data_IF_218289841396
#
_entry.id   IF_218289841396
#
_cell.length_a   1.000
_cell.length_b   1.000
_cell.length_c   1.000
_cell.angle_alpha   90.00
_cell.angle_beta   90.00
_cell.angle_gamma   90.00
#
_symmetry.space_group_name_H-M   'P 1'
#
loop_
_entity.id
_entity.type
_entity.pdbx_description
1 polymer ?
#
# COMPACT_ATOMS: atom_id res chain seq x y z
N UNK A 1 10.97 22.33 30.84
CA UNK A 1 10.64 23.24 29.79
C UNK A 1 9.55 23.57 30.00
N UNK A 2 8.26 24.92 29.75
CA UNK A 2 6.83 25.22 28.92
C UNK A 2 6.60 24.24 28.14
N UNK A 3 5.22 23.31 29.08
CA UNK A 3 4.70 23.13 27.48
C UNK A 3 3.51 24.14 26.99
N UNK A 4 4.19 24.66 25.90
CA UNK A 4 3.84 25.81 25.17
C UNK A 4 2.71 25.01 24.25
N UNK A 5 1.55 25.09 24.43
CA UNK A 5 0.35 24.89 23.93
C UNK A 5 0.23 25.19 22.61
N UNK A 6 0.88 23.96 21.71
CA UNK A 6 0.64 24.40 20.36
C UNK A 6 -0.77 24.78 19.98
N UNK A 7 -1.00 25.96 18.83
CA UNK A 7 -2.47 25.79 18.24
C UNK A 7 -3.19 24.95 17.48
N UNK A 8 -4.27 24.20 17.40
CA UNK A 8 -4.54 23.51 16.91
C UNK A 8 -4.22 23.40 15.67
N UNK A 9 -4.22 22.29 14.66
CA UNK A 9 -3.94 22.16 13.46
C UNK A 9 -5.46 22.91 12.60
N UNK A 10 -5.06 24.13 11.76
CA UNK A 10 -6.62 24.19 11.23
C UNK A 10 -6.57 23.64 9.40
N UNK A 11 -7.04 22.34 8.98
CA UNK A 11 -6.48 21.94 7.64
C UNK A 11 -7.02 23.31 6.24
N UNK A 12 -6.28 23.60 5.59
CA UNK A 12 -6.59 24.46 4.49
C UNK A 12 -6.48 23.86 3.18
N UNK A 13 -7.28 24.67 2.27
CA UNK A 13 -7.52 23.73 1.20
C UNK A 13 -6.12 23.45 0.45
N UNK A 14 -5.24 24.06 0.24
CA UNK A 14 -3.81 23.74 -0.18
C UNK A 14 -3.49 22.87 0.46
N UNK A 15 -3.05 22.79 1.65
CA UNK A 15 -2.72 21.32 2.94
C UNK A 15 -3.36 20.38 2.37
N UNK A 16 -4.50 20.36 2.13
CA UNK A 16 -5.85 19.36 1.59
C UNK A 16 -5.13 18.44 0.41
N UNK A 17 -4.93 19.78 -0.41
CA UNK A 17 -4.84 19.14 -2.09
C UNK A 17 -3.26 18.46 -1.83
N UNK A 18 -2.35 19.24 -1.38
CA UNK A 18 -1.12 18.47 -1.05
C UNK A 18 -1.17 17.09 -0.20
N UNK A 19 -1.51 16.87 0.53
CA UNK A 19 -1.77 15.41 1.31
C UNK A 19 -2.31 14.72 0.00
N UNK A 20 -3.61 14.94 -0.17
CA UNK A 20 -3.91 13.87 -0.55
C UNK A 20 -3.05 13.51 -2.53
N UNK A 21 -2.53 14.74 -2.59
CA UNK A 21 -1.74 14.68 -4.19
C UNK A 21 -0.22 13.86 -3.44
N UNK A 22 0.64 14.07 -2.59
CA UNK A 22 1.19 13.16 -1.85
C UNK A 22 1.22 11.61 -1.17
N UNK A 23 -0.09 11.66 -0.93
CA UNK A 23 -0.74 10.31 -0.55
C UNK A 23 -0.90 9.28 -1.77
N UNK A 24 -1.46 9.69 -2.95
CA UNK A 24 -1.34 9.39 -3.80
C UNK A 24 -0.28 8.92 -4.66
N UNK A 25 0.53 9.92 -4.66
CA UNK A 25 2.07 9.47 -4.85
C UNK A 25 2.80 7.99 -4.00
N UNK A 26 2.27 7.61 -3.08
CA UNK A 26 2.30 6.57 -2.05
C UNK A 26 3.59 7.03 -0.97
N UNK A 27 3.82 8.43 -0.68
CA UNK A 27 4.65 8.58 0.22
C UNK A 27 4.17 8.05 1.82
N UNK A 28 5.14 7.91 2.84
CA UNK A 28 4.92 7.61 3.93
C UNK A 28 4.65 8.77 5.04
N UNK A 29 3.29 8.38 5.64
CA UNK A 29 2.52 9.29 6.22
C UNK A 29 3.75 10.06 7.44
N UNK A 30 4.40 9.72 7.70
CA UNK A 30 5.53 11.15 8.34
C UNK A 30 6.25 12.05 7.41
N UNK A 31 6.62 11.42 6.42
CA UNK A 31 7.38 12.57 5.37
C UNK A 31 6.33 13.54 4.91
N UNK A 32 4.98 12.65 4.91
CA UNK A 32 3.84 13.76 4.22
C UNK A 32 3.63 14.91 5.31
N UNK A 33 3.68 14.75 6.70
CA UNK A 33 3.53 15.24 8.00
C UNK A 33 4.42 16.44 8.24
N UNK A 34 5.88 15.74 7.67
CA UNK A 34 7.18 16.94 7.39
C UNK A 34 6.91 18.02 6.05
N UNK A 35 6.11 17.49 5.16
CA UNK A 35 5.58 18.70 4.19
C UNK A 35 4.71 19.92 4.68
N UNK A 36 3.74 19.39 5.31
CA UNK A 36 2.50 19.98 6.24
C UNK A 36 3.41 20.61 7.35
N UNK A 37 3.84 20.35 7.65
CA UNK A 37 4.49 20.95 9.18
C UNK A 37 4.19 20.71 10.34
N UNK A 38 3.41 19.38 10.54
CA UNK A 38 2.85 18.88 11.61
C UNK A 38 3.39 17.56 12.21
N UNK A 39 2.55 16.88 13.13
CA UNK A 39 3.05 16.14 13.70
C UNK A 39 2.11 14.69 12.58
N UNK A 40 2.52 13.21 12.75
CA UNK A 40 1.74 12.44 11.87
C UNK A 40 0.69 11.91 12.75
N UNK A 41 0.41 12.29 14.17
CA UNK A 41 -0.82 12.07 14.72
C UNK A 41 -1.57 12.99 14.43
N UNK A 42 -1.46 14.52 13.98
CA UNK A 42 -2.00 15.47 13.95
C UNK A 42 -2.79 15.29 12.44
N UNK A 43 -1.80 14.94 11.41
CA UNK A 43 -1.54 14.54 10.15
C UNK A 43 -3.12 13.26 10.08
N UNK A 44 -2.91 12.56 10.51
CA UNK A 44 -4.16 11.50 10.63
C UNK A 44 -5.54 11.77 10.82
N UNK A 45 -5.29 12.66 11.93
CA UNK A 45 -6.21 13.56 12.66
C UNK A 45 -7.16 14.29 12.07
N UNK A 46 -6.80 14.81 11.10
CA UNK A 46 -7.06 15.85 10.33
C UNK A 46 -7.33 15.89 9.11
N UNK A 47 -6.57 14.88 8.59
CA UNK A 47 -6.61 14.82 6.49
C UNK A 47 -7.10 12.57 5.97
N UNK A 48 -7.26 12.15 7.23
CA UNK A 48 -7.92 11.17 6.91
C UNK A 48 -8.72 11.33 5.77
N UNK A 49 -9.39 11.86 5.17
CA UNK A 49 -9.98 11.57 4.29
C UNK A 49 -8.95 11.43 2.79
N UNK A 50 -8.16 12.96 2.75
CA UNK A 50 -7.44 13.06 1.78
C UNK A 50 -6.42 11.97 1.40
N UNK A 51 -5.35 11.27 2.93
CA UNK A 51 -5.00 10.30 2.12
C UNK A 51 -5.50 8.82 1.67
N UNK A 52 -6.82 8.80 2.37
CA UNK A 52 -7.63 7.86 1.72
C UNK A 52 -7.72 7.83 0.10
N UNK A 53 -8.39 9.13 -0.28
CA UNK A 53 -8.88 9.66 -1.03
C UNK A 53 -7.60 9.57 -2.57
N UNK A 54 -6.58 9.86 -1.99
CA UNK A 54 -5.21 10.45 -2.86
C UNK A 54 -4.69 8.98 -3.25
N UNK A 55 -4.69 7.54 -2.25
CA UNK A 55 -4.13 6.26 -2.50
C UNK A 55 -5.22 5.57 -3.52
N UNK A 56 -7.04 5.92 -3.41
CA UNK A 56 -7.46 4.94 -4.10
C UNK A 56 -8.02 6.10 -5.62
N UNK A 57 -7.54 7.23 -5.63
CA UNK A 57 -7.05 7.83 -7.11
C UNK A 57 -6.06 7.68 -7.55
N UNK A 58 -4.90 7.27 -6.89
CA UNK A 58 -3.68 6.66 -7.96
C UNK A 58 -3.63 5.22 -7.85
N UNK A 59 -4.53 4.20 -6.83
CA UNK A 59 -4.86 3.31 -7.74
C UNK A 59 -5.81 2.52 -9.03
N UNK A 60 -6.55 3.56 -8.97
CA UNK A 60 -7.75 3.78 -9.73
C UNK A 60 -7.22 4.17 -11.24
N UNK A 61 -6.23 5.16 -11.05
CA UNK A 61 -5.31 5.85 -12.38
C UNK A 61 -4.63 4.71 -12.79
N UNK A 62 -3.41 3.50 -11.91
CA UNK A 62 -2.58 2.40 -12.13
C UNK A 62 -3.85 1.19 -12.50
N UNK A 63 -4.82 1.30 -12.42
CA UNK A 63 -5.64 0.37 -12.67
C UNK A 63 -6.33 0.41 -14.01
N UNK A 64 -6.95 1.53 -14.42
CA UNK A 64 -6.95 2.50 -15.79
C UNK A 64 -5.80 1.58 -16.88
N UNK A 65 -4.83 2.25 -16.41
CA UNK A 65 -3.62 2.20 -17.32
C UNK A 65 -3.20 0.42 -17.57
N UNK A 66 -3.64 -0.31 -16.66
CA UNK A 66 -3.49 -1.87 -16.95
C UNK A 66 -4.27 -2.33 -17.53
N UNK A 67 -5.53 -2.31 -17.52
CA UNK A 67 -7.04 -2.63 -18.44
C UNK A 67 -6.66 -1.83 -20.23
N UNK A 68 -6.29 -0.65 -19.73
CA UNK A 68 -6.18 -0.28 -21.32
C UNK A 68 -4.54 -1.32 -22.23
N UNK A 69 -3.69 -1.52 -21.33
CA UNK A 69 -2.81 -2.43 -21.67
C UNK A 69 -3.63 -3.72 -22.05
N UNK A 70 -3.93 -4.14 -21.30
CA UNK A 70 -4.89 -5.76 -21.27
C UNK A 70 -5.69 -5.75 -22.20
N UNK A 71 -6.57 -4.65 -22.61
CA UNK A 71 -7.52 -4.60 -23.81
C UNK A 71 -6.64 -4.48 -25.12
N UNK A 72 -5.41 -3.93 -25.41
CA UNK A 72 -4.81 -4.02 -26.08
C UNK A 72 -3.76 -5.18 -26.39
N UNK A 73 -4.11 -6.05 -25.62
CA UNK A 73 -2.78 -7.05 -26.44
C UNK A 73 -2.06 -7.57 -25.20
N UNK A 74 -1.87 -6.38 -24.15
CA UNK A 74 -0.69 -7.03 -23.29
C UNK A 74 -0.52 -8.14 -22.47
N UNK A 75 -0.12 -9.28 -23.33
CA UNK A 75 -0.29 -10.59 -22.40
C UNK A 75 0.15 -10.53 -21.17
N UNK A 76 1.41 -9.73 -20.61
CA UNK A 76 1.19 -9.63 -19.48
C UNK A 76 0.31 -8.76 -18.20
N UNK A 77 -0.40 -8.01 -18.89
CA UNK A 77 -1.39 -7.49 -18.21
C UNK A 77 -2.56 -8.19 -17.80
N UNK A 78 -3.08 -9.05 -19.01
CA UNK A 78 -4.06 -9.89 -19.38
C UNK A 78 -3.52 -11.12 -18.21
N UNK A 79 -2.36 -11.78 -17.89
CA UNK A 79 -1.98 -12.72 -17.25
C UNK A 79 -2.40 -12.23 -15.59
N UNK A 80 -1.79 -10.77 -15.60
CA UNK A 80 -1.87 -10.39 -14.05
C UNK A 80 -3.58 -10.03 -14.02
N UNK A 81 -4.31 -9.37 -14.79
CA UNK A 81 -5.28 -9.00 -14.49
C UNK A 81 -6.37 -10.21 -14.21
N UNK A 82 -5.98 -11.26 -14.88
CA UNK A 82 -7.04 -12.91 -14.58
C UNK A 82 -6.75 -13.65 -13.61
N UNK A 83 -5.27 -13.48 -13.09
CA UNK A 83 -5.25 -13.89 -11.90
C UNK A 83 -5.39 -13.10 -10.75
N UNK A 84 -5.21 -11.85 -10.39
CA UNK A 84 -5.58 -11.36 -9.72
C UNK A 84 -7.24 -10.71 -9.17
N UNK A 85 -7.86 -10.41 -10.69
CA UNK A 85 -9.21 -10.22 -10.43
C UNK A 85 -10.17 -11.64 -10.86
N UNK A 86 -9.93 -12.00 -11.35
CA UNK A 86 -10.52 -13.90 -12.27
C UNK A 86 -10.39 -14.53 -10.86
N UNK A 87 -9.40 -14.75 -10.02
CA UNK A 87 -8.60 -15.29 -8.98
C UNK A 87 -8.15 -16.50 -9.57
N UNK A 88 -7.93 -16.89 -11.32
CA UNK A 88 -7.32 -17.53 -11.74
C UNK A 88 -6.40 -17.96 -10.82
N UNK A 89 -5.58 -19.05 -10.91
CA UNK A 89 -4.64 -19.70 -10.21
C UNK A 89 -4.41 -21.25 -10.62
N UNK A 90 -2.85 -21.28 -10.90
CA UNK A 90 -2.15 -22.75 -11.35
C UNK A 90 -2.66 -23.45 -10.03
N UNK A 91 -3.23 -24.31 -10.05
CA UNK A 91 -2.50 -25.64 -9.35
C UNK A 91 -1.39 -26.10 -9.05
N UNK A 92 -0.82 -26.23 -7.69
CA UNK A 92 0.89 -26.25 -8.07
C UNK A 92 0.71 -27.77 -7.26
N UNK A 93 0.40 -29.03 -7.68
CA UNK A 93 0.86 -30.16 -6.67
C UNK A 93 2.55 -30.36 -6.44
N UNK A 94 2.23 -30.16 -5.17
CA UNK A 94 3.87 -30.02 -4.51
C UNK A 94 4.49 -31.53 -3.57
N UNK A 95 5.41 -32.41 -4.13
CA UNK A 95 5.51 -33.65 -3.37
C UNK A 95 7.01 -32.89 -2.74
N UNK A 96 6.93 -32.76 -1.12
CA UNK A 96 7.45 -32.61 -0.19
C UNK A 96 8.68 -33.81 0.19
N UNK A 97 9.94 -33.64 0.25
CA UNK A 97 10.82 -35.17 0.74
C UNK A 97 11.59 -34.45 1.71
N UNK A 98 11.86 -35.24 2.34
CA UNK A 98 13.94 -35.03 3.32
C UNK A 98 14.52 -35.50 2.18
N UNK A 99 16.05 -34.92 3.04
CA UNK A 99 17.30 -34.89 2.25
C UNK A 99 17.05 -36.28 1.60
N UNK A 100 17.27 -36.41 -0.05
CA UNK A 100 17.81 -37.68 -0.56
C UNK A 100 16.38 -38.45 -1.00
N UNK A 101 15.25 -37.66 -0.65
CA UNK A 101 14.00 -38.83 -0.84
C UNK A 101 13.76 -39.19 0.54
N UNK A 102 14.26 -38.97 1.61
CA UNK A 102 13.40 -39.49 3.14
C UNK A 102 12.70 -38.56 3.75
N UNK A 103 12.14 -39.32 4.85
CA UNK A 103 11.39 -38.35 5.87
C UNK A 103 11.49 -36.99 5.84
N UNK A 104 10.84 -36.24 5.95
CA UNK A 104 10.89 -34.60 6.28
C UNK A 104 10.77 -34.58 7.72
N UNK A 105 12.33 -34.24 8.19
CA UNK A 105 12.60 -34.35 9.80
C UNK A 105 12.32 -33.30 10.28
N UNK A 106 11.32 -32.85 10.87
CA UNK A 106 11.35 -30.95 11.57
C UNK A 106 12.04 -31.16 12.57
N UNK A 107 12.37 -30.46 13.29
CA UNK A 107 13.37 -29.80 14.22
C UNK A 107 12.91 -28.67 14.80
N UNK A 108 12.14 -28.56 16.50
CA UNK A 108 11.58 -27.42 17.03
C UNK A 108 12.74 -26.47 17.86
N UNK A 109 12.89 -25.54 17.68
CA UNK A 109 13.87 -25.02 18.98
C UNK A 109 13.33 -24.44 19.59
N UNK A 110 13.51 -24.89 20.95
CA UNK A 110 12.67 -24.41 22.22
C UNK A 110 12.92 -23.15 22.21
N UNK A 111 11.81 -22.15 22.28
CA UNK A 111 12.17 -20.85 22.52
C UNK A 111 12.44 -20.20 23.89
N UNK A 112 13.28 -19.45 23.54
CA UNK A 112 13.80 -18.64 25.29
C UNK A 112 12.53 -17.79 25.08
#
# INVERSE_FOLDING_TARGET
MPIIAQEAHKPTDESRRMVESTSGLGLPHEQIAILVGIDDKTLRKYYRTELDLGKAKANGQIAKTLFSKATSGDTTALIWWTKTQMRWAETVKQEITGADGNDLVIKWAAGK
#
